data_IF_557104275926
#
_entry.id   IF_557104275926
#
_cell.length_a   1.000
_cell.length_b   1.000
_cell.length_c   1.000
_cell.angle_alpha   90.00
_cell.angle_beta   90.00
_cell.angle_gamma   90.00
#
_symmetry.space_group_name_H-M   'P 1'
#
loop_
_entity.id
_entity.type
_entity.pdbx_description
1 polymer ?
#
# COMPACT_ATOMS: atom_id res chain seq x y z
N UNK A 1 18.59 0.81 -5.01
CA UNK A 1 18.68 1.75 -5.41
C UNK A 1 18.04 1.76 -6.89
N UNK A 2 17.80 0.71 -7.66
CA UNK A 2 17.39 0.50 -8.95
C UNK A 2 15.66 0.52 -9.16
N UNK A 3 15.30 -0.03 -7.89
CA UNK A 3 13.84 -0.26 -6.93
C UNK A 3 13.15 1.33 -6.70
N UNK A 4 14.08 1.67 -6.47
CA UNK A 4 13.66 2.96 -5.91
C UNK A 4 13.65 4.08 -6.69
N UNK A 5 14.41 4.34 -8.29
CA UNK A 5 14.49 4.15 -9.05
C UNK A 5 12.68 4.24 -10.02
N UNK A 6 12.86 3.65 -10.21
CA UNK A 6 11.57 2.83 -10.74
C UNK A 6 10.36 3.45 -10.20
N UNK A 7 10.34 3.21 -8.98
CA UNK A 7 9.13 3.74 -8.18
C UNK A 7 9.16 5.18 -8.43
N UNK A 8 9.99 5.76 -8.51
CA UNK A 8 9.77 6.85 -8.64
C UNK A 8 9.18 7.53 -9.77
N UNK A 9 10.08 6.95 -10.54
CA UNK A 9 9.73 7.12 -12.32
C UNK A 9 8.03 6.64 -12.32
N UNK A 10 7.27 5.62 -12.46
CA UNK A 10 6.07 5.44 -12.28
C UNK A 10 5.44 6.34 -11.33
N UNK A 11 5.75 6.82 -10.47
CA UNK A 11 4.76 7.54 -10.22
C UNK A 11 4.48 9.15 -10.44
N UNK A 12 5.73 9.56 -11.29
CA UNK A 12 5.63 10.74 -11.98
C UNK A 12 4.98 10.50 -13.49
N UNK A 13 5.11 9.26 -13.95
CA UNK A 13 4.47 8.91 -15.04
C UNK A 13 3.49 8.18 -15.10
N UNK A 14 2.99 7.40 -14.76
CA UNK A 14 2.20 6.15 -14.50
C UNK A 14 1.15 6.74 -13.39
N UNK A 15 -0.56 7.20 -13.84
CA UNK A 15 -1.50 7.53 -12.56
C UNK A 15 -1.73 6.56 -12.23
N UNK A 16 -1.99 5.11 -12.61
CA UNK A 16 -2.72 4.19 -11.98
C UNK A 16 -1.49 4.04 -10.99
N UNK A 17 -0.71 4.08 -10.96
CA UNK A 17 0.27 3.18 -10.03
C UNK A 17 0.77 4.12 -9.03
N UNK A 18 0.60 5.42 -9.29
CA UNK A 18 0.12 6.56 -8.20
C UNK A 18 -0.58 6.71 -7.60
N UNK A 19 -1.72 6.27 -7.58
CA UNK A 19 -3.32 6.05 -6.93
C UNK A 19 -3.15 4.71 -6.40
N UNK A 20 -2.64 3.57 -6.91
CA UNK A 20 -2.34 2.61 -5.37
C UNK A 20 -1.38 2.29 -5.23
N UNK A 21 0.33 3.27 -5.23
CA UNK A 21 0.57 3.35 -4.10
C UNK A 21 -0.04 4.10 -3.23
N UNK A 22 -0.34 5.59 -3.08
CA UNK A 22 -1.09 6.51 -2.43
C UNK A 22 -1.79 5.56 -1.58
N UNK A 23 -2.85 4.48 -2.25
CA UNK A 23 -3.84 3.96 -1.05
C UNK A 23 -3.10 2.69 -0.39
N UNK A 24 -2.30 2.02 -1.31
CA UNK A 24 -1.05 1.00 -0.13
C UNK A 24 -0.39 2.03 1.44
N UNK A 25 0.04 3.18 1.31
CA UNK A 25 0.68 4.04 1.90
C UNK A 25 -0.72 3.87 3.57
N UNK A 26 -2.12 4.69 2.64
CA UNK A 26 -2.96 5.09 3.22
C UNK A 26 -3.56 3.61 3.90
N UNK A 27 -3.83 2.56 3.81
CA UNK A 27 -3.96 1.40 4.26
C UNK A 27 -3.09 0.79 5.45
N UNK A 28 -1.66 1.11 5.03
CA UNK A 28 -0.78 0.92 5.63
C UNK A 28 -0.50 1.52 7.33
N UNK A 29 -1.20 2.37 6.92
CA UNK A 29 -1.41 3.77 7.85
C UNK A 29 -2.30 3.33 8.81
N UNK A 30 -3.36 2.61 8.64
CA UNK A 30 -4.19 2.79 9.05
C UNK A 30 -4.22 1.66 9.72
N UNK A 31 -3.62 0.65 9.27
CA UNK A 31 -3.31 -0.74 9.91
C UNK A 31 -2.34 -0.25 10.99
N UNK A 32 -1.45 0.28 11.17
CA UNK A 32 -0.43 0.63 12.26
C UNK A 32 -0.98 1.24 12.93
N UNK A 33 -2.00 2.45 12.91
CA UNK A 33 -2.83 3.09 14.13
C UNK A 33 -3.58 2.08 15.15
N UNK A 34 -4.14 0.99 14.52
CA UNK A 34 -5.01 -0.04 14.75
C UNK A 34 -4.24 -1.07 15.51
N UNK A 35 -3.00 -1.08 14.97
CA UNK A 35 -2.16 -2.50 15.68
C UNK A 35 -1.48 -1.52 17.01
N UNK A 36 -0.87 -0.31 17.53
CA UNK A 36 -0.18 0.21 18.12
C UNK A 36 -1.53 0.81 18.86
N UNK A 37 -2.80 0.71 18.76
CA UNK A 37 -3.96 1.23 20.02
C UNK A 37 -4.41 2.41 19.93
N UNK A 38 -3.86 3.23 19.17
CA UNK A 38 -3.98 4.65 18.76
C UNK A 38 -5.29 4.50 18.62
N UNK A 39 -6.18 4.06 17.38
CA UNK A 39 -7.62 3.85 17.15
C UNK A 39 -8.41 2.59 17.45
N UNK A 40 -9.43 2.06 17.68
CA UNK A 40 -9.75 1.05 18.32
C UNK A 40 -10.24 0.65 16.63
N UNK A 41 -10.61 -0.65 16.52
CA UNK A 41 -11.26 -1.39 15.44
C UNK A 41 -11.67 -2.55 16.03
N UNK A 42 -12.29 -3.47 15.18
CA UNK A 42 -12.82 -4.82 15.05
C UNK A 42 -12.10 -5.75 14.39
N UNK A 43 -11.21 -6.82 15.23
CA UNK A 43 -10.31 -7.71 13.94
C UNK A 43 -10.64 -8.08 13.08
N UNK A 44 -12.64 -8.09 12.61
CA UNK A 44 -12.45 -8.55 11.24
C UNK A 44 -12.29 -6.88 10.07
N UNK A 45 -12.51 -6.30 10.60
CA UNK A 45 -11.93 -4.80 9.79
C UNK A 45 -10.54 -5.16 9.96
N UNK A 46 -9.94 -5.06 10.40
CA UNK A 46 -8.06 -5.12 10.60
C UNK A 46 -7.77 -6.75 9.72
N UNK A 47 -8.27 -7.32 9.71
CA UNK A 47 -8.19 -8.59 9.01
C UNK A 47 -8.55 -8.29 7.55
N UNK A 48 -9.73 -7.54 7.12
CA UNK A 48 -9.85 -7.15 5.78
C UNK A 48 -8.79 -5.80 5.19
N UNK A 49 -8.13 -5.18 5.81
CA UNK A 49 -7.11 -4.07 5.84
C UNK A 49 -5.67 -4.61 5.45
N UNK A 50 -5.55 -5.94 5.88
CA UNK A 50 -4.29 -6.18 6.26
C UNK A 50 -4.21 -7.67 4.88
N UNK A 51 -5.60 -7.89 4.09
CA UNK A 51 -5.65 -8.58 3.22
C UNK A 51 -5.99 -7.73 1.86
N UNK A 52 -6.16 -6.20 2.42
CA UNK A 52 -6.21 -4.99 1.20
C UNK A 52 -4.44 -4.61 0.89
N UNK A 53 -3.82 -4.83 1.87
CA UNK A 53 -2.39 -4.36 1.79
C UNK A 53 -1.78 -5.47 1.22
N UNK A 54 -1.92 -6.70 1.28
CA UNK A 54 -1.16 -7.31 0.30
C UNK A 54 -1.49 -7.35 -1.23
N UNK A 55 -2.83 -7.16 -0.92
CA UNK A 55 -3.14 -6.99 -2.82
C UNK A 55 -2.72 -5.95 -3.45
N UNK A 56 -2.78 -4.82 -2.49
CA UNK A 56 -2.11 -3.66 -2.99
C UNK A 56 -0.62 -4.09 -3.40
N UNK A 57 0.12 -4.76 -2.37
CA UNK A 57 1.66 -4.65 -2.68
C UNK A 57 1.77 -5.37 -3.69
N UNK A 58 1.08 -6.88 -3.81
CA UNK A 58 1.28 -7.64 -5.10
C UNK A 58 1.36 -6.91 -6.20
N UNK A 59 0.09 -5.71 -6.50
CA UNK A 59 -0.31 -4.87 -7.39
C UNK A 59 1.25 -4.77 -7.83
N UNK A 60 1.84 -3.59 -7.17
CA UNK A 60 2.67 -2.27 -7.41
C UNK A 60 3.90 -3.56 -7.48
N UNK A 61 4.12 -4.71 -7.10
CA UNK A 61 5.58 -5.61 -6.91
C UNK A 61 5.45 -5.86 -8.50
N UNK A 62 4.17 -6.23 -9.23
CA UNK A 62 4.12 -6.78 -10.89
C UNK A 62 4.24 -5.89 -11.19
N UNK A 63 3.83 -4.13 -10.84
CA UNK A 63 4.19 -3.30 -12.08
C UNK A 63 5.63 -3.03 -11.99
N UNK A 64 6.59 -3.20 -11.05
CA UNK A 64 7.64 -2.74 -10.94
C UNK A 64 8.88 -3.92 -11.60
N UNK A 65 8.31 -5.16 -11.70
CA UNK A 65 8.79 -5.81 -12.46
C UNK A 65 8.82 -6.05 -14.03
N UNK A 66 7.59 -5.11 -14.70
CA UNK A 66 7.41 -5.16 -15.81
C UNK A 66 8.48 -4.07 -16.36
#
# INVERSE_FOLDING_TARGET
PEMKDKIHELKTTDTYFRKMFDEYHDVDHQIHSYETGATATTDEHLNELRAKRVHLKDALYNMLKN
#
